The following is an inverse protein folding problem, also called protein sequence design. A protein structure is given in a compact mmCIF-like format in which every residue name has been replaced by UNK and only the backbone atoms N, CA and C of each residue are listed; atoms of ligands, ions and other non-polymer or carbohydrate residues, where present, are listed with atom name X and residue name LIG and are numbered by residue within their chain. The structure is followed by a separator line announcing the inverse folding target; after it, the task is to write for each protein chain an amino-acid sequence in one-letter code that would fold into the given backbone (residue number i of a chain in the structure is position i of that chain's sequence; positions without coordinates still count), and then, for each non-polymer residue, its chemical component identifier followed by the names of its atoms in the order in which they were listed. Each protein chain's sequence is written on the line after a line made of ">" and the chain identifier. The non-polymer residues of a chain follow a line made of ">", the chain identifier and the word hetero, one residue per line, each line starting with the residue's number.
data_IF_751752113222
#
_entry.id   IF_751752113222
#
_cell.length_a   1.000
_cell.length_b   1.000
_cell.length_c   1.000
_cell.angle_alpha   90.00
_cell.angle_beta   90.00
_cell.angle_gamma   90.00
#
_symmetry.space_group_name_H-M   'P 1'
#
loop_
_entity.id
_entity.type
_entity.pdbx_description
1 polymer ?
#
# COMPACT_ATOMS: atom_id res chain seq x y z
N UNK A 1 21.93 -4.66 21.93
CA UNK A 1 21.92 -5.16 20.14
C UNK A 1 22.01 -6.30 19.68
N UNK A 2 20.11 -6.27 19.41
CA UNK A 2 19.54 -7.57 18.87
C UNK A 2 20.05 -8.13 17.91
N UNK A 3 20.63 -9.71 17.94
CA UNK A 3 20.74 -10.14 16.90
C UNK A 3 20.06 -10.50 15.61
N UNK A 4 20.22 -10.09 14.56
CA UNK A 4 19.41 -10.35 13.66
C UNK A 4 19.40 -11.92 13.00
N UNK A 5 18.26 -12.76 13.28
CA UNK A 5 17.98 -13.95 13.13
C UNK A 5 18.18 -13.98 11.68
N UNK A 6 19.07 -15.05 10.74
CA UNK A 6 19.13 -15.54 9.81
C UNK A 6 17.80 -16.32 9.18
N UNK A 7 16.94 -15.41 7.51
CA UNK A 7 16.13 -16.05 7.65
C UNK A 7 16.36 -17.75 6.82
N UNK A 8 15.20 -18.27 7.11
CA UNK A 8 15.64 -19.65 6.65
C UNK A 8 15.57 -19.98 5.12
N UNK A 9 16.10 -20.86 4.45
CA UNK A 9 15.80 -21.08 2.93
C UNK A 9 14.50 -21.03 2.50
N UNK A 10 13.70 -21.97 3.54
CA UNK A 10 12.15 -21.85 2.82
C UNK A 10 11.28 -20.78 2.98
N UNK A 11 11.61 -19.77 3.86
CA UNK A 11 11.57 -18.82 3.58
C UNK A 11 11.64 -17.58 2.57
N UNK A 12 12.40 -17.63 2.11
CA UNK A 12 13.49 -17.41 0.68
C UNK A 12 12.85 -17.75 -0.73
N UNK A 13 12.49 -18.88 -0.82
CA UNK A 13 11.69 -19.70 -1.69
C UNK A 13 10.01 -19.16 -1.83
N UNK A 14 9.28 -18.90 -0.86
CA UNK A 14 8.46 -18.64 -0.40
C UNK A 14 8.55 -16.85 -0.92
N UNK A 15 9.23 -16.22 -0.49
CA UNK A 15 9.71 -14.99 -1.11
C UNK A 15 10.08 -14.67 -2.36
N UNK A 16 10.23 -15.67 -2.99
CA UNK A 16 10.38 -15.68 -4.71
C UNK A 16 9.07 -15.99 -4.96
N UNK A 17 8.77 -16.78 -4.79
CA UNK A 17 7.20 -17.25 -5.39
C UNK A 17 5.69 -16.22 -5.14
N UNK A 18 5.89 -15.40 -3.97
CA UNK A 18 5.06 -14.45 -3.86
C UNK A 18 5.19 -13.55 -4.39
N UNK A 19 6.77 -13.21 -4.98
CA UNK A 19 6.85 -11.94 -5.94
C UNK A 19 6.21 -12.23 -6.96
N UNK A 20 6.53 -13.47 -7.78
CA UNK A 20 6.23 -14.20 -8.93
C UNK A 20 4.62 -13.97 -9.19
N UNK A 21 3.99 -14.12 -8.53
CA UNK A 21 2.86 -14.65 -8.03
C UNK A 21 2.20 -13.49 -7.58
N UNK A 22 0.94 -12.94 -8.27
CA UNK A 22 0.42 -11.66 -7.89
C UNK A 22 -0.65 -11.37 -6.66
N UNK A 23 -1.00 -12.95 -5.97
CA UNK A 23 -1.79 -13.12 -5.18
C UNK A 23 -1.80 -13.27 -3.27
N UNK A 24 -0.36 -12.53 -3.39
CA UNK A 24 0.22 -12.81 -2.22
C UNK A 24 0.71 -11.71 -1.67
N UNK A 25 0.00 -10.60 -0.51
CA UNK A 25 0.76 -8.94 -0.46
C UNK A 25 2.08 -9.47 0.29
N UNK A 26 2.73 -8.90 -1.01
CA UNK A 26 4.47 -8.99 -0.59
C UNK A 26 4.87 -8.43 0.82
N UNK A 27 3.61 -6.95 1.10
CA UNK A 27 4.08 -6.16 2.17
C UNK A 27 3.33 -6.95 3.77
N UNK A 28 2.57 -7.30 3.64
CA UNK A 28 2.20 -8.61 4.80
C UNK A 28 3.20 -9.22 5.44
N UNK A 29 4.26 -10.14 4.07
CA UNK A 29 5.05 -10.95 3.95
C UNK A 29 6.80 -10.27 5.06
N UNK A 30 7.24 -9.43 4.73
CA UNK A 30 7.91 -8.69 5.15
C UNK A 30 7.85 -8.00 6.11
N UNK A 31 6.66 -7.57 6.71
CA UNK A 31 6.42 -7.00 8.04
C UNK A 31 6.69 -8.33 9.13
N UNK A 32 6.05 -9.68 8.17
CA UNK A 32 6.18 -10.78 9.45
C UNK A 32 7.80 -11.41 9.33
N UNK A 33 8.80 -11.08 8.89
CA UNK A 33 9.96 -11.11 8.55
C UNK A 33 10.97 -10.46 8.86
N UNK A 34 10.79 -9.18 9.88
CA UNK A 34 11.79 -8.19 10.26
C UNK A 34 11.87 -6.95 9.68
N UNK A 35 10.85 -6.87 8.68
CA UNK A 35 10.68 -4.79 8.16
C UNK A 35 11.58 -5.16 6.84
N UNK A 36 11.56 -3.93 5.84
CA UNK A 36 12.22 -3.37 5.53
C UNK A 36 13.48 -3.54 4.75
N UNK A 37 14.12 -3.84 4.48
CA UNK A 37 16.29 -3.97 4.31
C UNK A 37 16.27 -3.07 2.75
N UNK A 38 17.58 -2.85 2.70
CA UNK A 38 17.92 -2.27 1.45
C UNK A 38 17.93 -2.81 0.68
N UNK A 39 17.70 -4.23 0.63
CA UNK A 39 18.25 -5.29 -0.82
C UNK A 39 16.84 -5.32 -1.13
N UNK A 40 15.81 -5.76 -0.03
CA UNK A 40 14.36 -5.63 -0.14
C UNK A 40 13.60 -4.68 -1.00
N UNK A 41 14.12 -3.35 -0.45
CA UNK A 41 13.76 -2.12 -1.21
C UNK A 41 14.61 -2.07 -2.80
N UNK A 42 16.02 -2.61 -3.09
CA UNK A 42 16.12 -2.44 -4.41
C UNK A 42 15.42 -3.49 -4.97
N UNK A 43 14.89 -4.46 -4.39
CA UNK A 43 14.23 -5.48 -5.73
C UNK A 43 12.81 -4.90 -5.86
N UNK A 44 12.21 -4.41 -5.04
CA UNK A 44 11.00 -3.27 -4.79
C UNK A 44 10.99 -2.65 -5.61
N UNK A 45 11.94 -1.73 -5.87
CA UNK A 45 12.47 -0.68 -6.81
C UNK A 45 12.63 -1.05 -8.37
N UNK A 46 13.31 -1.93 -8.23
CA UNK A 46 13.47 -2.93 -9.58
C UNK A 46 12.58 -3.66 -10.61
N UNK A 47 11.08 -3.62 -9.48
CA UNK A 47 10.14 -4.57 -9.42
C UNK A 47 9.06 -3.64 -10.17
N UNK A 48 9.14 -2.12 -9.28
CA UNK A 48 8.54 -1.05 -9.91
C UNK A 48 8.76 -0.40 -11.15
N UNK A 49 10.18 -0.54 -11.81
CA UNK A 49 10.26 0.36 -12.71
C UNK A 49 10.16 -0.45 -14.38
N UNK A 50 9.57 -2.00 -13.92
CA UNK A 50 8.92 -2.76 -15.19
C UNK A 50 7.53 -2.10 -15.19
N UNK A 51 7.13 -1.14 -14.29
CA UNK A 51 5.83 -0.44 -14.26
C UNK A 51 5.66 0.99 -15.24
N UNK A 52 7.01 1.54 -14.96
CA UNK A 52 7.09 2.57 -15.42
C UNK A 52 7.13 2.98 -17.07
N UNK A 53 6.79 4.30 -17.36
CA UNK A 53 6.96 4.17 -18.91
C UNK A 53 8.63 4.72 -19.14
N UNK A 54 9.13 4.56 -20.19
CA UNK A 54 10.99 4.88 -20.11
C UNK A 54 10.65 5.64 -20.78
N UNK A 55 9.80 6.38 -21.51
CA UNK A 55 9.72 7.60 -22.51
C UNK A 55 9.75 8.84 -21.36
N UNK A 56 9.15 8.50 -20.28
CA UNK A 56 9.05 9.98 -19.72
C UNK A 56 9.89 10.05 -18.33
N UNK A 57 10.02 11.25 -17.69
CA UNK A 57 10.75 11.33 -16.82
C UNK A 57 10.13 11.44 -15.14
N UNK A 58 10.46 9.74 -14.47
CA UNK A 58 9.78 9.52 -13.47
C UNK A 58 10.21 10.05 -12.21
N UNK A 59 9.33 10.31 -10.96
CA UNK A 59 10.39 10.85 -9.98
C UNK A 59 9.71 9.94 -8.75
N UNK A 60 10.27 8.92 -7.95
CA UNK A 60 9.79 8.31 -7.25
C UNK A 60 10.44 9.13 -5.31
N UNK A 61 9.31 9.43 -4.54
CA UNK A 61 9.30 10.01 -3.75
C UNK A 61 9.36 9.33 -2.10
N UNK A 62 10.08 9.07 -1.45
CA UNK A 62 9.81 8.28 -0.15
C UNK A 62 10.89 9.10 0.89
N UNK A 63 10.21 8.60 1.82
CA UNK A 63 10.43 9.13 3.69
C UNK A 63 12.24 8.58 3.78
N UNK A 64 12.56 9.02 4.32
CA UNK A 64 14.15 8.66 5.01
C UNK A 64 14.68 7.82 5.85
N UNK A 65 13.41 6.71 5.89
CA UNK A 65 13.67 5.30 6.83
C UNK A 65 14.72 4.59 5.81
N UNK A 66 15.73 3.83 6.99
CA UNK A 66 17.14 3.56 6.92
C UNK A 66 16.98 2.27 5.95
N UNK A 67 15.95 1.53 5.11
CA UNK A 67 16.27 1.18 4.11
C UNK A 67 16.23 1.73 2.84
N UNK A 68 15.78 3.19 2.62
CA UNK A 68 15.59 4.00 2.04
C UNK A 68 16.36 4.90 1.78
N UNK A 69 17.47 4.99 2.28
CA UNK A 69 18.75 5.81 2.73
C UNK A 69 20.31 5.75 1.25
N UNK A 70 20.35 4.70 0.87
CA UNK A 70 20.48 4.09 -0.68
C UNK A 70 20.04 3.08 -1.06
N UNK A 71 19.17 3.57 -1.98
CA UNK A 71 18.71 2.70 -3.03
C UNK A 71 19.68 2.77 -4.29
N UNK A 72 19.54 1.87 -4.83
CA UNK A 72 19.92 1.16 -5.95
C UNK A 72 18.94 2.04 -7.02
N UNK A 73 19.63 2.70 -8.04
CA UNK A 73 19.07 3.15 -9.10
C UNK A 73 18.39 2.32 -10.24
N UNK A 74 16.98 2.36 -10.27
CA UNK A 74 16.37 1.61 -10.92
C UNK A 74 15.80 1.49 -12.45
N UNK A 75 16.55 2.81 -12.84
CA UNK A 75 16.24 3.32 -14.67
C UNK A 75 17.21 4.70 -14.93
N UNK A 76 17.58 4.89 -15.82
CA UNK A 76 18.11 6.21 -16.46
C UNK A 76 16.91 7.02 -16.56
N UNK A 77 15.67 7.00 -16.52
CA UNK A 77 14.93 7.84 -16.70
C UNK A 77 14.30 8.09 -14.78
N UNK A 78 14.62 7.77 -14.12
CA UNK A 78 13.91 6.98 -12.92
C UNK A 78 14.66 7.78 -11.47
N UNK A 79 14.29 9.03 -11.52
CA UNK A 79 14.94 10.47 -10.03
C UNK A 79 14.28 10.00 -9.06
N UNK A 80 15.12 9.25 -7.80
CA UNK A 80 14.52 9.32 -6.49
C UNK A 80 14.94 10.57 -5.97
N UNK A 81 13.80 10.96 -4.89
CA UNK A 81 13.98 12.09 -4.08
C UNK A 81 13.41 11.59 -2.70
N UNK A 82 14.38 11.97 -1.85
CA UNK A 82 14.23 11.34 -0.23
C UNK A 82 13.23 12.97 0.41
N UNK A 83 12.48 12.85 1.09
CA UNK A 83 11.99 13.81 1.56
C UNK A 83 12.56 14.56 3.06
N UNK A 84 12.47 15.85 3.67
CA UNK A 84 12.91 16.19 4.80
C UNK A 84 12.89 15.62 5.67
N UNK A 85 13.83 15.14 6.71
CA UNK A 85 13.08 14.29 7.76
C UNK A 85 11.68 15.15 8.87
N UNK A 86 10.90 14.16 8.84
CA UNK A 86 9.83 14.63 9.73
C UNK A 86 8.52 15.40 9.20
N UNK A 87 8.96 15.22 7.95
CA UNK A 87 7.92 15.53 7.14
C UNK A 87 6.78 14.46 5.92
N UNK A 88 5.98 13.68 7.17
CA UNK A 88 4.62 12.94 6.64
C UNK A 88 3.41 13.65 5.82
N UNK A 89 3.80 15.03 6.46
CA UNK A 89 2.28 15.75 5.32
C UNK A 89 2.47 15.90 3.73
N UNK A 90 4.18 15.77 3.80
CA UNK A 90 4.42 15.78 2.04
C UNK A 90 4.20 14.26 1.07
N UNK A 91 3.79 13.63 2.23
CA UNK A 91 4.11 12.20 1.61
C UNK A 91 2.99 11.43 1.63
N UNK A 92 2.49 11.10 -0.32
CA UNK A 92 1.22 11.04 -0.49
C UNK A 92 0.50 9.66 0.23
N UNK A 93 1.46 8.84 0.69
CA UNK A 93 1.23 7.15 1.15
C UNK A 93 0.96 7.80 2.84
N UNK A 94 1.76 8.42 3.22
CA UNK A 94 1.50 8.87 5.03
C UNK A 94 -0.20 9.21 4.70
N UNK A 95 -0.80 10.27 3.85
CA UNK A 95 -2.19 11.21 3.45
C UNK A 95 -2.95 9.79 3.36
N UNK A 96 -2.50 9.21 2.49
CA UNK A 96 -3.82 7.78 1.85
C UNK A 96 -3.85 7.10 3.00
N UNK A 97 -2.94 6.65 4.17
CA UNK A 97 -3.24 6.00 5.14
C UNK A 97 -4.17 6.49 6.33
N UNK A 98 -3.96 8.03 6.53
CA UNK A 98 -4.85 8.52 7.04
C UNK A 98 -5.96 9.22 6.29
N UNK A 99 -6.43 8.90 5.43
CA UNK A 99 -7.78 8.96 4.72
C UNK A 99 -8.48 7.58 4.90
N UNK A 100 -7.38 6.08 4.47
CA UNK A 100 -8.19 5.08 5.02
C UNK A 100 -8.46 5.40 6.53
N UNK A 101 -8.06 5.87 7.98
CA UNK A 101 -8.35 6.11 8.56
C UNK A 101 -9.52 6.33 8.84
N UNK A 102 -10.00 7.44 8.21
CA UNK A 102 -11.37 8.34 8.92
C UNK A 102 -12.29 7.81 8.06
N UNK A 103 -12.19 7.12 6.55
CA UNK A 103 -12.83 6.53 6.01
C UNK A 103 -13.86 5.08 7.24
N UNK A 104 -12.80 4.68 7.68
CA UNK A 104 -12.98 3.60 8.49
C UNK A 104 -13.68 4.04 9.70
N UNK A 105 -13.40 5.03 10.41
CA UNK A 105 -14.14 5.63 11.49
C UNK A 105 -15.22 5.90 10.85
N UNK A 106 -15.82 6.51 9.61
CA UNK A 106 -16.92 7.04 8.89
C UNK A 106 -17.91 5.63 9.03
N UNK A 107 -17.50 4.77 8.65
CA UNK A 107 -18.17 3.85 8.21
C UNK A 107 -18.19 2.78 9.53
N UNK A 108 -17.65 3.21 10.02
CA UNK A 108 -17.37 2.32 11.67
C UNK A 108 -18.91 2.36 12.65
N UNK A 109 -19.46 3.75 12.58
CA UNK A 109 -20.58 4.28 12.76
C UNK A 109 -21.73 3.10 12.93
N UNK A 110 -22.71 2.98 13.67
CA UNK A 110 -24.13 2.10 13.96
C UNK A 110 -25.22 2.03 12.92
N UNK A 111 -25.49 3.44 12.65
CA UNK A 111 -26.11 4.07 11.26
C UNK A 111 -25.18 3.61 9.74
N UNK A 112 -24.33 4.07 9.89
CA UNK A 112 -23.66 2.81 8.41
C UNK A 112 -23.66 1.44 8.50
N UNK A 113 -23.27 0.72 9.64
CA UNK A 113 -22.92 -0.37 10.00
C UNK A 113 -24.18 -1.02 9.23
N UNK A 114 -25.60 -0.57 9.92
CA UNK A 114 -27.19 -0.95 9.11
C UNK A 114 -26.91 -0.76 7.71
N UNK A 115 -27.04 0.28 7.57
CA UNK A 115 -27.17 0.27 5.39
C UNK A 115 -26.13 -0.47 5.10
N UNK A 116 -25.11 -1.09 5.60
CA UNK A 116 -24.40 -2.17 4.78
C UNK A 116 -24.78 -3.59 4.73
N UNK A 117 -25.98 -3.67 5.85
CA UNK A 117 -26.16 -4.95 6.65
C UNK A 117 -27.81 -5.42 5.87
N UNK A 118 -28.17 -3.66 4.81
CA UNK A 118 -29.52 -3.61 4.86
C UNK A 118 -29.64 -4.39 3.30
N UNK A 119 -30.38 -5.91 3.40
CA UNK A 119 -30.66 -6.46 2.06
C UNK A 119 -31.72 -5.89 1.33
N UNK A 120 -32.75 -5.25 1.90
CA UNK A 120 -33.51 -5.01 1.62
C UNK A 120 -33.72 -3.32 0.25
N UNK A 121 -32.73 -2.41 1.06
CA UNK A 121 -32.57 -1.31 0.26
C UNK A 121 -31.72 -1.98 -1.19
N UNK A 122 -30.56 -3.20 -0.64
CA UNK A 122 -30.05 -3.39 -2.41
C UNK A 122 -30.58 -4.06 -3.00
N UNK A 123 -32.06 -4.90 -2.75
CA UNK A 123 -33.10 -5.24 -3.55
C UNK A 123 -34.00 -4.05 -4.09
N UNK A 124 -33.95 -3.19 -3.53
CA UNK A 124 -34.72 -1.91 -3.95
C UNK A 124 -34.02 -0.99 -5.01
N UNK A 125 -33.05 -1.04 -4.58
CA UNK A 125 -31.96 -0.82 -5.83
C UNK A 125 -31.74 -1.60 -6.71
N UNK A 126 -32.18 -2.72 -6.80
CA UNK A 126 -32.01 -3.77 -7.78
C UNK A 126 -30.48 -4.25 -8.58
N UNK A 127 -29.30 -3.98 -7.16
CA UNK A 127 -28.10 -4.56 -6.81
C UNK A 127 -27.93 -5.45 -6.27
N UNK A 128 -26.88 -6.55 -6.62
CA UNK A 128 -26.21 -7.47 -5.97
C UNK A 128 -25.67 -6.72 -4.26
N UNK A 129 -25.49 -7.67 -3.15
CA UNK A 129 -25.17 -6.93 -2.09
C UNK A 129 -24.26 -6.25 -2.32
N UNK A 130 -23.10 -6.95 -3.03
CA UNK A 130 -21.54 -6.76 -2.96
C UNK A 130 -22.05 -5.31 -3.69
N UNK A 131 -21.93 -5.24 -4.68
CA UNK A 131 -22.09 -4.03 -5.71
C UNK A 131 -22.81 -2.40 -4.88
N UNK A 132 -23.79 -2.81 -4.42
CA UNK A 132 -24.25 -1.80 -3.11
C UNK A 132 -23.38 -1.18 -2.27
N UNK A 133 -22.89 -2.57 -1.76
CA UNK A 133 -22.17 -2.01 -0.48
C UNK A 133 -20.79 -1.15 -1.03
N UNK A 134 -20.12 -1.50 -2.00
CA UNK A 134 -19.16 -0.76 -2.89
C UNK A 134 -19.97 0.99 -2.95
N UNK A 135 -20.72 1.06 -3.34
CA UNK A 135 -21.46 2.44 -3.69
C UNK A 135 -21.46 3.08 -2.46
N UNK A 136 -22.15 2.62 -1.22
CA UNK A 136 -21.91 3.41 -0.07
C UNK A 136 -20.41 3.15 0.44
N UNK A 137 -19.00 2.41 -0.22
CA UNK A 137 -17.95 2.77 0.45
C UNK A 137 -17.28 4.35 -0.41
N UNK A 138 -18.05 4.53 -2.00
CA UNK A 138 -17.23 5.69 -3.15
C UNK A 138 -18.21 6.44 -2.10
N UNK A 139 -19.16 6.41 -1.87
CA UNK A 139 -19.98 7.74 -0.76
C UNK A 139 -19.05 7.99 0.30
N UNK A 140 -18.34 7.24 1.12
CA UNK A 140 -18.18 7.26 2.22
C UNK A 140 -16.80 8.02 1.65
N UNK A 141 -15.51 7.34 0.71
CA UNK A 141 -14.64 8.30 0.05
C UNK A 141 -15.08 9.69 -0.07
N UNK A 142 -15.95 10.04 -0.89
CA UNK A 142 -16.06 11.52 -1.45
C UNK A 142 -16.60 12.17 -0.13
N UNK A 143 -16.97 11.97 0.84
CA UNK A 143 -17.60 12.56 2.37
C UNK A 143 -16.32 12.48 3.15
N UNK A 144 -14.79 11.97 2.39
CA UNK A 144 -13.71 12.01 3.56
C UNK A 144 -12.49 12.65 2.76
N UNK A 145 -12.68 12.86 1.47
CA UNK A 145 -11.58 14.14 0.58
C UNK A 145 -12.10 15.33 0.14
N UNK A 146 -13.47 15.50 0.79
CA UNK A 146 -13.47 17.00 0.90
C UNK A 146 -12.31 17.50 2.45
#
# INVERSE_FOLDING_TARGET
>A
MAQRQRISQEDKERLVSAFEEQDQDYLALVDTMGGMTNDSFAKFLAGTATHLDENETQYLIFDGALAHRRPEQPGDNVHMRILPPYSPFLNIVEQAIRLKASIKADISCHAMQERFAERNAARNAHLPLGEYRKQLLVQAVERNIG
#
